data_IF_159519659908
#
_entry.id   IF_159519659908
#
_cell.length_a   1.000
_cell.length_b   1.000
_cell.length_c   1.000
_cell.angle_alpha   90.00
_cell.angle_beta   90.00
_cell.angle_gamma   90.00
#
_symmetry.space_group_name_H-M   'P 1'
#
loop_
_entity.id
_entity.type
_entity.pdbx_description
1 polymer ?
#
# COMPACT_ATOMS: atom_id res chain seq x y z
N UNK A 1 23.48 31.47 27.50
CA UNK A 1 22.08 30.78 28.06
C UNK A 1 22.21 29.20 27.86
N UNK A 2 22.29 28.46 29.23
CA UNK A 2 21.91 27.39 29.49
C UNK A 2 20.56 26.31 28.67
N UNK A 3 20.77 25.16 28.27
CA UNK A 3 19.01 24.69 28.02
C UNK A 3 18.82 23.83 29.22
N UNK A 4 17.63 23.87 29.52
CA UNK A 4 16.53 23.04 30.90
C UNK A 4 15.90 22.24 30.18
N UNK A 5 16.80 21.04 30.01
CA UNK A 5 16.33 19.71 29.78
C UNK A 5 15.61 19.36 30.69
N UNK A 6 13.67 19.22 30.35
CA UNK A 6 12.70 18.90 30.87
C UNK A 6 12.65 17.17 31.06
N UNK A 7 12.98 16.49 31.92
CA UNK A 7 13.34 14.84 31.67
C UNK A 7 11.14 14.93 32.36
N UNK A 8 10.66 13.74 31.23
CA UNK A 8 9.41 12.95 31.90
C UNK A 8 9.29 11.53 32.28
N UNK A 9 9.49 11.22 33.44
CA UNK A 9 9.43 9.85 33.82
C UNK A 9 8.08 9.66 34.00
N UNK A 10 7.64 8.43 33.02
CA UNK A 10 5.99 7.96 33.57
C UNK A 10 6.40 6.32 33.72
N UNK A 11 5.69 6.45 34.89
CA UNK A 11 5.27 5.11 35.87
C UNK A 11 4.18 4.54 35.57
N UNK A 12 4.12 3.55 35.25
CA UNK A 12 2.55 2.91 34.61
C UNK A 12 2.72 1.65 35.70
N UNK A 13 2.27 1.36 37.10
CA UNK A 13 1.80 0.52 37.86
C UNK A 13 0.85 -0.54 37.11
N UNK A 14 1.39 -1.57 37.17
CA UNK A 14 0.51 -3.04 36.97
C UNK A 14 -0.35 -3.21 38.15
N UNK A 15 -1.70 -3.56 38.06
CA UNK A 15 -2.75 -4.49 39.11
C UNK A 15 -3.07 -5.08 38.29
N UNK A 16 -2.85 -6.34 38.62
CA UNK A 16 -3.15 -7.61 38.66
C UNK A 16 -4.82 -7.83 39.39
N UNK A 17 -5.97 -8.19 39.17
CA UNK A 17 -6.71 -9.26 39.45
C UNK A 17 -7.22 -10.16 38.81
N UNK A 18 -7.02 -10.81 39.17
CA UNK A 18 -8.45 -12.21 38.39
C UNK A 18 -9.34 -12.21 39.82
N UNK A 19 -10.14 -13.14 39.09
CA UNK A 19 -11.52 -13.80 40.48
C UNK A 19 -11.79 -14.97 38.82
N UNK A 20 -12.06 -16.17 39.62
CA UNK A 20 -12.12 -17.76 39.22
C UNK A 20 -13.69 -17.68 39.84
N UNK A 21 -14.64 -18.34 38.77
CA UNK A 21 -16.15 -18.90 39.18
C UNK A 21 -16.56 -20.27 38.36
N UNK A 22 -16.88 -21.06 39.14
CA UNK A 22 -17.24 -22.37 39.00
C UNK A 22 -18.59 -22.36 37.76
N UNK A 23 -18.48 -23.96 37.64
CA UNK A 23 -19.43 -24.48 36.61
C UNK A 23 -20.56 -25.32 37.23
N UNK A 24 -21.94 -25.38 36.82
CA UNK A 24 -22.71 -26.49 36.77
C UNK A 24 -24.00 -26.41 35.70
N UNK A 25 -24.00 -27.64 34.69
CA UNK A 25 -24.77 -28.27 34.09
C UNK A 25 -26.21 -28.18 34.06
N UNK A 26 -26.73 -28.21 32.87
CA UNK A 26 -28.30 -28.07 32.88
C UNK A 26 -28.51 -28.68 31.43
N UNK A 27 -28.79 -29.94 31.22
CA UNK A 27 -30.01 -30.45 30.34
C UNK A 27 -30.08 -30.24 28.44
N UNK A 28 -29.83 -31.39 27.43
CA UNK A 28 -29.86 -32.03 26.47
C UNK A 28 -31.96 -30.75 25.86
N UNK A 29 -32.19 -30.38 25.16
CA UNK A 29 -33.63 -30.95 23.91
C UNK A 29 -32.56 -30.85 22.74
N UNK A 30 -32.79 -31.65 21.99
CA UNK A 30 -33.05 -31.67 20.44
C UNK A 30 -33.77 -31.56 20.04
N UNK A 31 -33.67 -30.50 19.14
CA UNK A 31 -34.69 -30.59 17.80
C UNK A 31 -34.25 -29.68 16.38
N UNK A 32 -34.29 -30.48 15.14
CA UNK A 32 -34.49 -30.63 13.55
C UNK A 32 -33.67 -28.71 13.33
N UNK A 33 -32.84 -28.92 12.76
CA UNK A 33 -32.67 -28.26 11.50
C UNK A 33 -33.84 -28.20 10.14
N UNK A 34 -33.78 -27.35 9.62
CA UNK A 34 -34.07 -27.24 8.54
C UNK A 34 -33.49 -26.94 6.97
N UNK A 35 -33.42 -27.91 5.84
CA UNK A 35 -32.60 -27.05 4.93
C UNK A 35 -32.51 -25.93 4.40
N UNK A 36 -31.92 -24.85 4.19
CA UNK A 36 -32.19 -23.61 3.51
C UNK A 36 -31.67 -23.97 1.62
N UNK A 37 -32.06 -24.57 1.17
CA UNK A 37 -31.83 -24.61 -0.38
C UNK A 37 -30.58 -23.23 -0.77
N UNK A 38 -29.45 -23.74 -1.48
CA UNK A 38 -28.74 -23.57 -2.08
C UNK A 38 -29.34 -22.48 -3.34
N UNK A 39 -29.50 -20.91 -3.16
CA UNK A 39 -29.54 -20.07 -4.23
C UNK A 39 -28.08 -19.68 -4.86
N UNK A 40 -28.20 -20.15 -6.43
CA UNK A 40 -27.06 -19.68 -6.72
C UNK A 40 -26.87 -18.21 -6.87
N UNK A 41 -25.55 -18.02 -6.28
CA UNK A 41 -25.13 -16.49 -6.76
C UNK A 41 -24.47 -16.73 -8.18
N UNK A 42 -25.37 -15.67 -9.05
CA UNK A 42 -24.52 -15.09 -10.36
C UNK A 42 -23.71 -14.60 -10.24
N UNK A 43 -22.34 -14.89 -10.06
CA UNK A 43 -20.96 -13.83 -10.44
C UNK A 43 -21.12 -12.50 -10.63
N UNK A 44 -20.84 -11.19 -10.32
CA UNK A 44 -20.91 -10.02 -10.63
C UNK A 44 -20.33 -9.95 -12.47
N UNK A 45 -20.23 -9.19 -13.42
CA UNK A 45 -20.17 -8.56 -14.58
C UNK A 45 -18.67 -8.18 -14.44
N UNK A 46 -17.62 -8.93 -15.31
CA UNK A 46 -16.45 -8.31 -15.10
C UNK A 46 -16.01 -6.85 -15.25
N UNK A 47 -14.86 -6.80 -14.44
CA UNK A 47 -14.83 -4.88 -15.25
C UNK A 47 -14.24 -4.56 -16.42
N UNK A 48 -14.67 -3.63 -16.85
CA UNK A 48 -14.45 -3.28 -18.45
C UNK A 48 -13.27 -3.03 -18.54
N UNK A 49 -12.13 -3.82 -19.66
CA UNK A 49 -10.86 -3.93 -19.45
C UNK A 49 -10.83 -2.78 -20.71
N UNK A 50 -10.04 -1.65 -19.93
CA UNK A 50 -9.66 -0.57 -20.59
C UNK A 50 -8.71 -1.06 -21.80
N UNK A 51 -8.47 0.09 -22.71
CA UNK A 51 -7.84 -0.04 -24.05
C UNK A 51 -6.25 0.00 -23.63
N UNK A 52 -5.62 -0.80 -23.88
CA UNK A 52 -4.08 -1.49 -23.66
C UNK A 52 -3.22 -1.22 -24.98
N UNK A 53 -2.46 -0.25 -24.61
CA UNK A 53 -1.46 -0.12 -25.90
C UNK A 53 -0.05 -0.23 -25.60
N UNK A 54 0.51 -0.96 -26.03
CA UNK A 54 1.65 -1.04 -25.94
C UNK A 54 2.84 0.12 -26.44
N UNK A 55 2.17 1.04 -27.01
CA UNK A 55 3.08 2.35 -27.30
C UNK A 55 3.11 3.51 -26.42
N UNK A 56 1.96 3.27 -25.25
CA UNK A 56 2.03 4.49 -24.30
C UNK A 56 2.85 4.35 -23.43
N UNK A 57 3.72 5.54 -23.26
CA UNK A 57 4.03 5.52 -22.11
C UNK A 57 4.22 6.76 -20.85
N UNK A 58 4.10 6.71 -19.89
CA UNK A 58 3.96 7.41 -18.71
C UNK A 58 5.46 8.58 -18.62
N UNK A 59 5.12 9.60 -18.73
CA UNK A 59 5.93 10.63 -18.11
C UNK A 59 5.68 11.23 -16.81
N UNK A 60 6.96 10.72 -16.74
CA UNK A 60 7.45 10.57 -14.82
C UNK A 60 7.45 11.83 -14.54
N UNK A 61 8.06 13.25 -15.73
CA UNK A 61 8.15 14.71 -15.11
C UNK A 61 6.80 14.95 -14.99
N UNK A 62 5.53 14.77 -15.40
CA UNK A 62 4.50 15.39 -15.86
C UNK A 62 3.48 14.83 -13.94
N UNK A 63 4.11 14.01 -13.13
CA UNK A 63 3.61 13.13 -12.43
C UNK A 63 3.29 14.35 -10.94
N UNK A 64 2.37 14.27 -9.97
CA UNK A 64 2.46 15.09 -8.74
C UNK A 64 2.65 14.37 -7.93
N UNK A 65 2.58 14.82 -6.68
CA UNK A 65 2.70 13.97 -5.26
C UNK A 65 1.65 13.86 -3.88
N UNK A 66 0.66 13.75 -5.14
CA UNK A 66 -1.03 13.43 -4.88
C UNK A 66 -1.65 12.19 -4.45
N UNK A 67 -1.90 11.70 -3.46
CA UNK A 67 -2.04 10.87 -2.74
C UNK A 67 -3.19 11.00 -2.08
N UNK A 68 -4.83 9.68 -1.69
CA UNK A 68 -5.51 9.82 -1.08
C UNK A 68 -5.86 8.25 -0.77
N UNK A 69 -6.71 8.50 0.52
CA UNK A 69 -7.58 7.20 0.85
C UNK A 69 -9.35 7.00 1.07
N UNK A 70 -9.37 6.17 0.80
CA UNK A 70 -11.00 5.43 0.86
C UNK A 70 -11.58 6.06 1.68
N UNK A 71 -13.24 6.24 2.48
CA UNK A 71 -13.49 6.52 3.63
C UNK A 71 -14.32 4.89 3.72
N UNK A 72 -14.79 4.95 4.71
CA UNK A 72 -15.08 2.80 4.94
C UNK A 72 -16.60 2.35 3.68
N UNK A 73 -16.85 3.39 2.95
CA UNK A 73 -17.95 2.80 1.99
C UNK A 73 -17.24 2.88 0.99
N UNK A 74 -16.43 3.19 0.97
CA UNK A 74 -15.41 3.51 -1.02
C UNK A 74 -15.97 4.29 -1.69
N UNK A 75 -16.67 5.26 -1.12
CA UNK A 75 -17.53 6.40 -1.77
C UNK A 75 -16.88 7.94 -2.03
N UNK A 76 -15.76 7.70 -1.28
CA UNK A 76 -15.11 9.27 -0.98
C UNK A 76 -13.71 9.13 -0.86
N UNK A 77 -12.75 10.07 -1.57
CA UNK A 77 -11.58 9.69 -1.07
C UNK A 77 -11.28 11.27 -0.39
N UNK A 78 -10.06 11.03 0.66
CA UNK A 78 -9.57 12.43 1.25
C UNK A 78 -8.20 12.03 0.59
N UNK A 79 -7.50 13.78 0.44
CA UNK A 79 -6.09 13.78 0.33
C UNK A 79 -5.79 13.81 1.62
N UNK A 80 -4.34 12.93 1.10
CA UNK A 80 -3.06 13.03 2.80
C UNK A 80 -2.85 14.04 2.47
N UNK A 81 -2.64 15.11 3.92
CA UNK A 81 -2.01 16.47 3.95
C UNK A 81 -0.29 16.62 3.30
N UNK A 82 -0.37 17.47 2.42
CA UNK A 82 0.77 17.78 1.77
C UNK A 82 1.44 18.45 3.11
N UNK A 83 2.93 18.41 3.77
CA UNK A 83 3.35 18.99 4.51
C UNK A 83 2.87 20.45 4.79
N UNK A 84 3.04 20.85 5.74
CA UNK A 84 2.20 22.31 6.19
C UNK A 84 2.93 23.57 5.84
N UNK A 85 4.04 23.69 5.11
CA UNK A 85 4.73 24.27 4.75
C UNK A 85 4.13 24.95 3.19
N UNK A 86 3.49 24.02 2.62
CA UNK A 86 2.77 24.03 1.90
C UNK A 86 1.75 24.75 1.17
N UNK A 87 0.94 26.02 1.07
CA UNK A 87 -0.26 26.63 1.35
C UNK A 87 -1.22 25.61 0.49
N UNK A 88 -2.33 25.45 1.04
CA UNK A 88 -3.45 24.74 0.25
C UNK A 88 -3.68 25.29 -0.97
N UNK A 89 -3.57 23.84 -2.04
CA UNK A 89 -3.09 23.96 -3.51
C UNK A 89 -4.89 24.82 -3.65
N UNK A 90 -4.98 25.88 -4.71
CA UNK A 90 -5.78 26.62 -4.68
C UNK A 90 -6.79 25.28 -5.54
N UNK A 91 -8.57 25.66 -4.96
CA UNK A 91 -9.20 25.05 -5.19
C UNK A 91 -9.15 24.29 -6.98
N UNK A 92 -9.29 25.45 -7.61
CA UNK A 92 -9.19 25.10 -9.02
C UNK A 92 -8.23 23.86 -9.67
N UNK A 93 -6.96 24.01 -8.98
CA UNK A 93 -5.50 23.04 -9.20
C UNK A 93 -6.27 21.69 -8.23
N UNK A 94 -6.89 21.47 -7.31
CA UNK A 94 -7.43 19.93 -7.45
C UNK A 94 -8.66 20.04 -7.92
N UNK A 95 -9.31 20.88 -8.58
CA UNK A 95 -10.08 20.57 -9.86
C UNK A 95 -9.60 19.79 -10.75
N UNK A 96 -8.41 19.66 -11.36
CA UNK A 96 -7.71 19.21 -12.31
C UNK A 96 -7.43 17.49 -12.22
N UNK A 97 -7.65 16.93 -10.76
CA UNK A 97 -7.29 15.87 -10.71
C UNK A 97 -8.86 15.18 -10.78
N UNK A 98 -9.12 13.82 -11.47
CA UNK A 98 -10.03 13.30 -12.36
C UNK A 98 -9.61 11.93 -12.77
N UNK A 99 -8.76 11.45 -11.92
CA UNK A 99 -8.49 9.83 -11.95
C UNK A 99 -7.98 9.16 -10.06
N UNK A 100 -8.51 8.47 -10.31
CA UNK A 100 -7.36 7.49 -8.71
C UNK A 100 -7.04 6.43 -9.33
N UNK A 101 -5.71 5.83 -9.27
CA UNK A 101 -5.03 4.25 -9.13
C UNK A 101 -5.02 3.55 -7.41
N UNK A 102 -5.82 2.83 -7.45
CA UNK A 102 -5.49 2.25 -6.69
C UNK A 102 -4.72 0.37 -6.83
N UNK A 103 -4.67 0.08 -5.64
CA UNK A 103 -4.13 -1.56 -5.92
C UNK A 103 -4.39 -2.19 -7.50
N UNK A 104 -3.86 -3.11 -8.20
CA UNK A 104 -3.44 -3.96 -8.66
C UNK A 104 -4.05 -2.68 -10.42
N UNK A 105 -3.08 -1.26 -10.40
CA UNK A 105 -3.57 -0.46 -11.58
C UNK A 105 -5.11 -0.39 -11.89
N UNK A 106 -6.33 -0.30 -10.67
CA UNK A 106 -7.49 -0.26 -10.84
C UNK A 106 -7.96 1.31 -10.67
N UNK A 107 -8.44 1.87 -11.93
CA UNK A 107 -8.08 3.16 -12.04
C UNK A 107 -9.69 3.43 -11.61
N UNK A 108 -9.86 4.56 -10.67
CA UNK A 108 -11.51 5.49 -10.88
C UNK A 108 -11.79 6.31 -11.47
N UNK A 109 -13.04 6.97 -11.98
CA UNK A 109 -13.39 8.11 -12.21
C UNK A 109 -13.46 9.08 -11.03
N UNK A 110 -12.91 9.89 -10.55
CA UNK A 110 -12.93 10.98 -9.30
C UNK A 110 -13.45 12.80 -9.66
N UNK A 111 -14.52 13.03 -8.90
CA UNK A 111 -14.63 14.61 -9.02
C UNK A 111 -14.30 15.17 -7.91
N UNK A 112 -13.89 15.91 -7.67
CA UNK A 112 -13.20 17.42 -6.67
C UNK A 112 -14.83 17.58 -5.99
N UNK A 113 -14.92 17.07 -4.88
CA UNK A 113 -16.63 17.64 -3.77
C UNK A 113 -15.94 19.20 -3.27
N UNK A 114 -14.88 19.03 -1.91
CA UNK A 114 -14.80 19.80 -1.94
C UNK A 114 -13.66 19.76 -0.69
N UNK A 115 -12.91 20.61 -0.07
CA UNK A 115 -12.17 20.80 0.47
C UNK A 115 -12.64 20.78 2.18
N UNK A 116 -12.28 19.79 3.05
CA UNK A 116 -13.08 19.42 4.09
C UNK A 116 -11.79 19.92 5.37
N UNK A 117 -12.00 20.69 6.46
CA UNK A 117 -11.39 21.48 7.48
C UNK A 117 -11.33 20.34 8.72
N UNK A 118 -10.37 20.01 9.23
CA UNK A 118 -10.23 19.46 10.67
C UNK A 118 -11.60 19.76 11.78
N UNK A 119 -11.75 18.80 11.95
CA UNK A 119 -12.76 18.90 13.35
C UNK A 119 -12.11 18.71 14.47
N UNK A 120 -12.55 18.94 15.85
CA UNK A 120 -12.05 18.85 16.99
C UNK A 120 -11.84 17.07 17.66
N UNK A 121 -12.42 16.38 16.54
CA UNK A 121 -12.71 14.50 16.82
C UNK A 121 -11.40 14.46 16.33
N UNK A 122 -10.77 14.74 15.58
CA UNK A 122 -9.92 14.76 14.63
C UNK A 122 -8.94 13.81 15.91
N UNK A 123 -8.82 12.43 15.71
CA UNK A 123 -7.78 11.61 16.31
C UNK A 123 -6.41 11.29 15.58
N UNK A 124 -6.01 12.21 14.31
CA UNK A 124 -4.65 12.41 13.68
C UNK A 124 -4.63 11.02 12.87
N UNK A 125 -5.40 10.06 12.92
CA UNK A 125 -5.22 8.74 12.31
C UNK A 125 -6.24 9.08 10.65
N UNK A 126 -4.99 8.87 9.65
CA UNK A 126 -5.56 8.67 8.47
C UNK A 126 -6.44 7.24 8.31
N UNK A 127 -7.02 7.44 8.68
CA UNK A 127 -7.75 5.85 8.63
C UNK A 127 -9.57 5.73 8.16
N UNK A 128 -10.43 5.35 7.72
CA UNK A 128 -11.85 5.73 7.27
C UNK A 128 -12.41 6.08 8.63
N UNK A 129 -12.35 5.31 9.62
CA UNK A 129 -12.68 5.44 11.20
C UNK A 129 -13.25 7.07 11.21
N UNK A 130 -11.86 7.88 11.31
CA UNK A 130 -11.79 9.19 11.33
C UNK A 130 -12.08 9.64 10.25
N UNK A 131 -12.03 9.58 8.99
CA UNK A 131 -12.46 10.18 7.67
C UNK A 131 -13.08 11.53 7.78
N UNK A 132 -14.15 11.62 8.55
CA UNK A 132 -14.85 12.67 8.49
C UNK A 132 -14.65 13.86 9.31
N UNK A 133 -13.09 13.58 10.02
CA UNK A 133 -13.11 14.68 11.05
C UNK A 133 -11.62 15.39 10.66
N UNK A 134 -11.04 14.27 9.68
CA UNK A 134 -9.56 14.76 8.78
C UNK A 134 -9.45 16.12 8.32
N UNK A 135 -8.66 16.72 7.88
CA UNK A 135 -8.76 17.91 6.97
C UNK A 135 -7.92 17.52 5.96
N UNK A 136 -8.55 17.75 4.66
CA UNK A 136 -7.67 17.14 3.54
C UNK A 136 -9.05 17.69 2.21
N UNK A 137 -8.77 17.57 0.95
CA UNK A 137 -9.54 17.50 -0.03
C UNK A 137 -10.28 16.16 -0.74
N UNK A 138 -11.53 16.05 -0.73
CA UNK A 138 -12.62 15.50 -0.93
C UNK A 138 -13.10 15.09 -2.51
N UNK A 139 -12.78 13.84 -2.91
CA UNK A 139 -13.16 13.87 -4.15
C UNK A 139 -14.32 12.48 -3.91
N UNK A 140 -15.25 12.69 -4.62
CA UNK A 140 -16.53 11.69 -5.20
C UNK A 140 -15.75 10.65 -5.88
N UNK A 141 -16.45 9.00 -5.57
CA UNK A 141 -16.28 8.66 -6.86
C UNK A 141 -17.39 8.44 -7.75
N UNK A 142 -17.24 8.46 -8.77
CA UNK A 142 -18.22 8.64 -9.76
C UNK A 142 -18.46 7.73 -10.82
N UNK A 143 -17.14 6.38 -10.89
CA UNK A 143 -17.37 5.56 -11.40
C UNK A 143 -16.19 4.62 -11.02
N UNK A 144 -16.46 3.48 -11.16
CA UNK A 144 -15.87 1.88 -10.33
C UNK A 144 -15.70 1.79 -8.92
N UNK A 145 -15.35 1.22 -8.29
CA UNK A 145 -15.61 1.10 -6.76
C UNK A 145 -14.52 1.37 -5.92
N UNK A 146 -13.99 1.77 -4.86
CA UNK A 146 -12.50 2.02 -4.12
C UNK A 146 -12.92 0.79 -3.11
N UNK A 147 -11.69 0.50 -2.82
CA UNK A 147 -12.11 -0.01 -1.53
C UNK A 147 -11.68 0.40 -0.42
N UNK A 148 -12.71 0.36 0.16
CA UNK A 148 -12.51 0.80 1.84
C UNK A 148 -11.46 1.31 2.59
N UNK A 149 -10.97 1.73 3.01
CA UNK A 149 -9.95 2.34 4.21
C UNK A 149 -8.67 2.16 2.85
N UNK A 150 -8.54 1.76 1.65
CA UNK A 150 -7.67 1.92 0.25
C UNK A 150 -6.67 3.15 0.17
N UNK A 151 -5.63 3.15 -0.27
CA UNK A 151 -5.11 3.91 -0.63
C UNK A 151 -5.10 4.30 -2.29
N UNK A 152 -4.85 6.05 -2.44
CA UNK A 152 -4.88 5.66 -3.93
C UNK A 152 -3.85 7.18 -4.51
N UNK A 153 -3.47 7.00 -5.79
CA UNK A 153 -2.38 7.57 -6.41
C UNK A 153 -3.14 8.81 -7.34
N UNK A 154 -3.19 10.15 -6.93
CA UNK A 154 -4.52 10.98 -7.67
C UNK A 154 -3.76 11.21 -8.99
N UNK A 155 -4.46 11.61 -9.99
CA UNK A 155 -4.17 11.98 -11.07
C UNK A 155 -5.52 12.94 -11.92
N UNK A 156 -4.23 13.82 -13.00
CA UNK A 156 -5.33 14.29 -14.43
C UNK A 156 -5.04 12.96 -15.44
N UNK A 157 -5.93 13.09 -16.09
CA UNK A 157 -5.46 12.19 -17.63
C UNK A 157 -4.57 13.34 -18.44
N UNK A 158 -4.46 14.62 -17.99
CA UNK A 158 -2.81 15.00 -18.51
C UNK A 158 -1.97 14.48 -18.04
N UNK A 159 -1.52 14.34 -17.24
CA UNK A 159 -0.34 13.64 -15.90
C UNK A 159 -0.65 12.68 -16.15
N UNK A 160 -1.06 11.20 -16.40
CA UNK A 160 -1.07 10.37 -16.37
C UNK A 160 -1.60 9.67 -17.90
N UNK A 161 -0.88 9.01 -18.61
CA UNK A 161 -1.58 8.00 -19.71
C UNK A 161 -2.37 6.65 -19.29
N UNK A 162 -3.78 6.78 -19.04
CA UNK A 162 -3.52 5.21 -18.55
C UNK A 162 -3.85 4.03 -19.24
N UNK A 163 -3.41 4.42 -20.68
CA UNK A 163 -3.00 3.20 -21.80
C UNK A 163 -1.73 2.47 -21.37
N UNK A 164 -0.36 3.64 -20.78
CA UNK A 164 0.66 3.00 -20.64
C UNK A 164 0.92 1.98 -19.24
N UNK A 165 -0.83 1.69 -18.25
CA UNK A 165 -0.88 0.63 -17.53
C UNK A 165 -0.72 -0.37 -18.04
N UNK A 166 0.28 -1.08 -17.58
CA UNK A 166 0.94 -2.75 -17.16
C UNK A 166 -0.65 -3.15 -16.34
N UNK A 167 -0.90 -4.34 -17.26
CA UNK A 167 -2.28 -5.41 -16.18
C UNK A 167 -1.47 -5.81 -15.23
N UNK A 168 -2.00 -5.86 -14.49
CA UNK A 168 -1.04 -6.85 -12.91
C UNK A 168 -2.65 -8.04 -12.70
N UNK A 169 -1.93 -9.24 -12.87
CA UNK A 169 -3.07 -10.57 -12.49
C UNK A 169 -3.42 -10.76 -11.43
N UNK A 170 -4.45 -10.81 -10.86
CA UNK A 170 -5.31 -11.15 -9.50
C UNK A 170 -4.40 -12.14 -9.28
N UNK A 171 -3.83 -12.17 -8.36
CA UNK A 171 -3.57 -13.34 -8.03
C UNK A 171 -3.21 -13.61 -6.19
N UNK A 172 -3.43 -14.95 -5.65
CA UNK A 172 -2.71 -15.35 -4.25
C UNK A 172 -1.31 -15.33 -4.03
N UNK A 173 -0.42 -14.80 -2.77
CA UNK A 173 0.64 -14.59 -2.85
C UNK A 173 0.68 -16.13 -2.67
N UNK A 174 2.18 -16.57 -3.69
CA UNK A 174 2.91 -17.42 -3.68
C UNK A 174 4.51 -16.98 -3.28
N UNK A 175 5.08 -18.28 -3.21
CA UNK A 175 6.63 -18.42 -2.81
C UNK A 175 7.28 -17.85 -4.11
N UNK A 176 8.18 -17.18 -4.05
CA UNK A 176 9.33 -17.16 -5.80
C UNK A 176 9.31 -18.18 -6.45
N UNK A 177 9.25 -18.43 -7.52
CA UNK A 177 9.79 -19.27 -8.77
C UNK A 177 11.20 -19.43 -8.52
N UNK A 178 11.47 -20.61 -8.14
CA UNK A 178 12.78 -21.29 -7.72
C UNK A 178 14.18 -20.73 -8.83
N UNK A 179 13.75 -20.94 -10.40
CA UNK A 179 14.72 -20.34 -10.99
C UNK A 179 15.01 -18.66 -10.47
N UNK A 180 14.10 -17.54 -10.62
CA UNK A 180 13.80 -16.51 -10.21
C UNK A 180 14.97 -15.90 -8.76
N UNK A 181 14.20 -17.26 -7.79
CA UNK A 181 15.05 -16.74 -6.49
C UNK A 181 16.55 -17.19 -6.70
N UNK A 182 17.26 -18.21 -7.55
CA UNK A 182 18.45 -18.44 -7.92
C UNK A 182 19.34 -17.77 -8.57
N UNK A 183 18.83 -16.88 -9.61
CA UNK A 183 18.90 -15.81 -10.29
C UNK A 183 19.13 -14.58 -8.95
N UNK A 184 18.50 -14.17 -8.45
CA UNK A 184 18.17 -13.63 -7.29
C UNK A 184 19.80 -13.74 -6.41
N UNK A 185 19.63 -14.93 -5.84
CA UNK A 185 21.22 -15.09 -5.11
C UNK A 185 21.91 -14.92 -5.68
N UNK A 186 22.41 -15.29 -7.33
CA UNK A 186 23.53 -15.58 -7.45
C UNK A 186 23.92 -13.97 -8.02
N UNK A 187 22.75 -13.34 -8.31
CA UNK A 187 23.51 -11.30 -8.80
C UNK A 187 23.88 -11.02 -7.20
N UNK A 188 23.31 -11.62 -5.89
CA UNK A 188 23.40 -10.86 -4.48
C UNK A 188 24.37 -10.87 -3.88
N UNK A 189 24.61 -12.34 -4.37
CA UNK A 189 25.51 -13.66 -3.12
C UNK A 189 25.19 -13.93 -1.94
N UNK A 190 24.10 -14.11 -2.05
CA UNK A 190 23.86 -13.96 -0.43
C UNK A 190 22.20 -14.57 -0.85
N UNK A 191 22.57 -15.66 0.04
CA UNK A 191 20.71 -16.77 0.31
C UNK A 191 19.97 -16.02 0.65
N UNK A 192 18.73 -16.28 0.41
CA UNK A 192 17.34 -15.72 0.56
C UNK A 192 16.91 -16.47 1.87
N UNK A 193 16.35 -16.26 2.96
CA UNK A 193 15.81 -16.16 3.50
C UNK A 193 14.23 -16.53 3.84
N UNK A 194 13.52 -15.57 2.89
CA UNK A 194 12.13 -15.57 2.71
C UNK A 194 12.18 -14.59 1.66
N UNK A 195 11.04 -15.21 0.83
CA UNK A 195 10.59 -14.00 -0.32
C UNK A 195 9.34 -14.44 -1.23
N UNK A 196 8.70 -13.91 -1.38
CA UNK A 196 7.67 -13.65 -1.84
C UNK A 196 6.99 -13.26 -3.49
N UNK A 197 6.15 -14.15 -4.37
CA UNK A 197 5.79 -13.37 -5.43
C UNK A 197 4.45 -12.50 -5.24
N UNK A 198 4.72 -11.12 -5.42
CA UNK A 198 3.66 -9.67 -5.13
C UNK A 198 2.68 -9.90 -6.22
N UNK A 199 3.36 -9.64 -7.67
CA UNK A 199 2.46 -9.46 -8.89
C UNK A 199 3.15 -10.40 -10.27
N UNK A 200 2.33 -10.17 -10.88
CA UNK A 200 2.76 -10.57 -12.75
C UNK A 200 1.97 -9.69 -13.60
N UNK A 201 2.71 -9.44 -14.52
CA UNK A 201 2.32 -8.72 -15.49
C UNK A 201 1.62 -9.35 -16.62
N UNK A 202 0.65 -8.87 -17.57
CA UNK A 202 0.31 -9.28 -18.92
C UNK A 202 1.38 -9.77 -19.72
N UNK A 203 2.55 -9.06 -19.77
CA UNK A 203 3.81 -8.98 -20.66
C UNK A 203 4.72 -9.71 -19.98
N UNK A 204 4.38 -10.73 -18.65
CA UNK A 204 5.28 -11.53 -17.88
C UNK A 204 6.15 -11.01 -17.38
N UNK A 205 6.18 -10.34 -16.59
CA UNK A 205 7.33 -9.55 -16.29
C UNK A 205 7.01 -10.19 -14.30
N UNK A 206 7.47 -9.96 -13.38
CA UNK A 206 7.06 -10.69 -11.90
C UNK A 206 7.63 -9.79 -10.82
N UNK A 207 6.73 -9.09 -9.91
CA UNK A 207 7.75 -8.69 -8.68
C UNK A 207 7.25 -9.58 -7.63
N UNK A 208 8.13 -9.32 -7.36
CA UNK A 208 8.37 -10.20 -5.70
C UNK A 208 9.18 -9.64 -4.94
N UNK A 209 9.28 -9.69 -3.71
CA UNK A 209 9.75 -8.99 -2.61
C UNK A 209 10.32 -10.26 -1.87
N UNK A 210 12.07 -10.29 -1.67
CA UNK A 210 13.09 -10.92 -0.57
C UNK A 210 13.43 -9.95 0.54
N UNK A 211 13.37 -11.11 1.63
CA UNK A 211 14.23 -10.89 2.93
C UNK A 211 15.87 -11.90 2.52
N UNK A 212 16.75 -11.44 2.73
CA UNK A 212 17.69 -12.42 2.97
C UNK A 212 18.25 -12.68 4.10
N UNK A 213 19.38 -13.78 4.25
CA UNK A 213 19.93 -14.15 5.10
C UNK A 213 20.70 -13.39 6.10
N UNK A 214 20.76 -12.74 7.28
CA UNK A 214 21.47 -12.16 8.23
C UNK A 214 22.73 -11.87 7.99
N UNK A 215 23.42 -11.02 8.10
CA UNK A 215 24.90 -11.33 8.23
C UNK A 215 25.40 -10.11 8.83
N UNK A 216 26.34 -10.72 9.97
CA UNK A 216 26.16 -9.76 11.22
C UNK A 216 25.01 -8.99 11.64
N UNK A 217 25.30 -7.83 11.65
CA UNK A 217 23.88 -6.70 11.95
C UNK A 217 23.45 -6.06 10.40
N UNK A 218 24.08 -6.82 9.31
CA UNK A 218 23.00 -6.07 8.44
C UNK A 218 22.37 -7.07 7.45
N UNK A 219 20.73 -6.36 7.83
CA UNK A 219 19.96 -7.20 7.12
C UNK A 219 19.81 -6.40 5.70
N UNK A 220 19.07 -6.98 5.10
CA UNK A 220 18.41 -6.51 3.52
C UNK A 220 17.46 -7.24 3.27
N UNK A 221 16.43 -6.63 2.65
CA UNK A 221 15.28 -6.54 2.15
C UNK A 221 15.64 -6.52 0.68
N UNK A 222 14.90 -6.58 -0.78
CA UNK A 222 14.73 -5.98 -1.79
C UNK A 222 13.29 -6.62 -2.63
N UNK A 223 12.72 -5.50 -2.98
CA UNK A 223 11.88 -5.56 -4.09
C UNK A 223 12.38 -5.96 -5.80
N UNK A 224 12.17 -6.83 -6.10
CA UNK A 224 12.76 -7.52 -7.09
C UNK A 224 11.65 -7.17 -8.50
N UNK A 225 11.84 -6.59 -9.38
CA UNK A 225 11.65 -7.12 -10.53
C UNK A 225 12.03 -7.61 -11.67
N UNK A 226 11.43 -8.87 -11.95
CA UNK A 226 11.78 -9.78 -12.76
C UNK A 226 11.66 -9.65 -14.32
N UNK A 227 12.19 -9.91 -15.37
CA UNK A 227 11.83 -9.76 -17.06
C UNK A 227 12.76 -10.55 -17.58
N UNK A 228 12.41 -11.79 -17.97
CA UNK A 228 13.14 -12.93 -18.58
C UNK A 228 14.41 -13.21 -17.55
N UNK A 229 15.85 -12.83 -17.66
CA UNK A 229 16.17 -12.87 -17.26
C UNK A 229 17.23 -11.56 -16.85
N UNK A 230 16.64 -10.62 -16.80
CA UNK A 230 16.82 -9.52 -16.55
C UNK A 230 16.49 -9.54 -14.86
N UNK A 231 16.99 -8.64 -13.74
CA UNK A 231 16.50 -8.60 -12.94
C UNK A 231 16.79 -6.74 -12.28
N UNK A 232 15.73 -5.67 -12.37
CA UNK A 232 15.45 -4.55 -11.26
C UNK A 232 15.72 -4.99 -9.95
N UNK A 233 16.55 -3.84 -9.19
CA UNK A 233 16.60 -4.08 -7.74
C UNK A 233 15.97 -2.58 -6.78
N UNK A 234 15.19 -2.86 -6.06
CA UNK A 234 14.97 -1.67 -5.00
C UNK A 234 15.51 -2.51 -3.64
N UNK A 235 16.61 -1.83 -3.21
CA UNK A 235 17.73 -2.79 -2.21
C UNK A 235 17.42 -1.71 -0.71
N UNK A 236 16.60 -2.72 0.16
CA UNK A 236 16.34 -2.29 1.51
C UNK A 236 17.17 -2.32 2.89
N UNK A 237 18.74 -1.88 2.47
CA UNK A 237 19.64 -2.25 3.46
C UNK A 237 19.01 -2.04 4.94
N UNK A 238 19.02 -2.51 6.08
CA UNK A 238 18.95 -2.37 7.54
C UNK A 238 20.41 -2.76 8.66
N UNK A 239 20.30 -2.38 9.83
CA UNK A 239 20.69 -2.53 10.73
C UNK A 239 20.02 -3.54 11.25
N UNK A 240 20.34 -4.50 11.81
CA UNK A 240 19.58 -5.40 12.72
C UNK A 240 19.14 -5.09 14.41
N UNK A 241 17.52 -4.68 13.81
CA UNK A 241 17.04 -4.62 15.36
C UNK A 241 15.95 -5.82 15.62
N UNK A 242 15.74 -5.89 16.73
CA UNK A 242 14.85 -7.37 17.00
C UNK A 242 13.60 -6.99 17.02
N UNK A 243 13.16 -5.75 17.33
CA UNK A 243 11.44 -4.89 17.06
C UNK A 243 11.49 -4.31 16.00
N UNK A 244 12.22 -3.90 15.06
CA UNK A 244 12.25 -2.65 14.34
C UNK A 244 12.95 -1.99 12.95
N UNK A 245 13.74 -3.59 12.53
CA UNK A 245 14.55 -3.73 11.37
C UNK A 245 14.06 -2.86 10.27
N UNK A 246 13.19 -2.57 9.73
CA UNK A 246 12.33 -2.24 8.05
C UNK A 246 11.91 -0.70 8.54
N UNK A 247 10.31 -1.49 9.77
CA UNK A 247 9.50 -0.81 9.64
C UNK A 247 9.07 -1.16 11.91
N UNK A 248 8.25 0.02 12.13
CA UNK A 248 7.87 -0.21 13.83
C UNK A 248 7.39 -1.53 14.21
N UNK A 249 7.64 -2.07 14.59
CA UNK A 249 7.44 -3.99 15.16
C UNK A 249 7.39 -4.58 14.56
N UNK A 250 8.08 -4.42 13.06
CA UNK A 250 8.18 -5.68 12.00
C UNK A 250 9.28 -6.72 12.72
N UNK A 251 9.72 -6.74 13.71
CA UNK A 251 10.19 -7.90 14.46
C UNK A 251 11.67 -8.64 13.79
N UNK A 252 11.92 -7.29 13.17
CA UNK A 252 13.03 -7.48 11.66
C UNK A 252 12.46 -9.34 11.08
N UNK A 253 11.84 -9.23 10.44
CA UNK A 253 10.69 -10.44 9.53
C UNK A 253 10.23 -9.86 8.64
N UNK A 254 10.15 -9.73 7.67
CA UNK A 254 8.91 -9.40 6.03
C UNK A 254 7.98 -10.31 6.11
N UNK A 255 6.75 -9.78 5.77
CA UNK A 255 5.84 -10.68 5.47
C UNK A 255 4.96 -10.67 4.43
N UNK A 256 4.44 -11.17 3.45
CA UNK A 256 4.25 -10.40 2.15
C UNK A 256 2.98 -9.67 1.77
N UNK A 257 2.03 -9.71 3.27
CA UNK A 257 0.79 -8.54 3.39
C UNK A 257 1.33 -7.51 3.86
N UNK A 258 2.49 -6.95 4.03
CA UNK A 258 2.94 -5.89 4.09
C UNK A 258 3.25 -5.09 2.81
N UNK A 259 2.95 -6.00 1.65
CA UNK A 259 3.52 -5.11 0.57
C UNK A 259 2.27 -5.12 -0.35
N UNK A 260 1.80 -3.79 -1.28
CA UNK A 260 1.09 -4.24 -2.42
C UNK A 260 1.51 -3.45 -3.38
N UNK A 261 1.19 -3.44 -4.66
CA UNK A 261 1.32 -3.15 -6.17
C UNK A 261 0.24 -2.24 -6.14
N UNK A 262 0.58 -0.90 -6.17
CA UNK A 262 -0.86 0.00 -6.70
C UNK A 262 -0.61 0.11 -8.18
N UNK A 263 0.54 0.11 -9.14
CA UNK A 263 0.21 0.14 -10.61
C UNK A 263 1.63 -0.50 -10.89
N UNK A 264 2.00 -0.78 -11.98
CA UNK A 264 3.16 -1.09 -13.23
C UNK A 264 2.61 -0.41 -14.28
N UNK A 265 3.60 0.72 -14.89
CA UNK A 265 3.15 1.79 -16.26
C UNK A 265 4.39 1.12 -16.77
N UNK A 266 4.35 1.39 -18.36
CA UNK A 266 5.20 1.74 -19.28
C UNK A 266 5.99 3.36 -19.16
N UNK A 267 7.39 3.47 -19.37
CA UNK A 267 7.55 4.46 -19.50
C UNK A 267 8.94 4.54 -20.53
N UNK A 268 9.81 5.63 -20.76
CA UNK A 268 10.76 5.52 -21.97
C UNK A 268 11.79 4.40 -21.18
N UNK A 269 12.04 4.70 -20.08
CA UNK A 269 13.41 3.87 -19.01
C UNK A 269 13.36 2.61 -18.62
N UNK A 270 12.02 2.28 -19.42
CA UNK A 270 11.54 1.03 -18.67
C UNK A 270 10.19 0.91 -17.33
N UNK A 271 10.12 0.50 -16.62
CA UNK A 271 9.09 0.59 -15.91
C UNK A 271 8.98 1.31 -14.32
N UNK A 272 7.37 2.16 -14.29
CA UNK A 272 7.10 2.40 -13.21
C UNK A 272 6.72 1.93 -12.18
N UNK A 273 6.86 1.75 -10.84
CA UNK A 273 6.00 1.04 -9.97
C UNK A 273 5.32 1.73 -8.84
N UNK A 274 4.09 1.59 -8.83
CA UNK A 274 3.67 2.86 -7.41
C UNK A 274 3.42 1.08 -6.55
N UNK A 275 3.88 1.74 -5.46
CA UNK A 275 4.67 0.25 -4.09
C UNK A 275 3.74 0.92 -2.84
N UNK A 276 3.41 -0.30 -2.44
CA UNK A 276 3.11 0.70 -0.99
C UNK A 276 3.36 -0.67 0.23
N UNK A 277 4.18 -0.17 1.06
CA UNK A 277 4.69 -0.75 2.14
C UNK A 277 4.13 -0.36 3.24
N UNK A 278 3.23 -1.39 3.76
CA UNK A 278 2.00 -1.55 5.43
C UNK A 278 3.24 -2.19 6.43
N UNK A 279 2.63 -1.34 7.99
CA UNK A 279 3.81 -2.11 8.98
C UNK A 279 3.12 -1.25 10.05
N UNK A 280 3.26 -1.44 10.96
CA UNK A 280 1.97 -1.67 12.35
C UNK A 280 1.19 -0.48 12.61
N UNK A 281 2.53 0.88 12.25
CA UNK A 281 2.09 2.42 12.11
C UNK A 281 1.29 2.90 11.35
N UNK A 282 1.12 1.81 10.62
CA UNK A 282 0.37 2.61 8.80
C UNK A 282 1.29 2.58 7.78
N UNK A 283 1.59 2.93 6.81
CA UNK A 283 1.91 2.67 5.44
C UNK A 283 2.79 3.52 4.89
N UNK A 284 3.67 3.07 4.04
CA UNK A 284 4.35 4.35 3.15
C UNK A 284 3.86 3.76 1.68
N UNK A 285 4.13 4.88 0.89
CA UNK A 285 3.44 4.76 -0.28
C UNK A 285 4.91 5.04 -0.94
N UNK A 286 5.30 4.80 -2.32
CA UNK A 286 5.95 5.28 -3.30
C UNK A 286 6.45 4.92 -4.84
N UNK A 287 6.19 5.95 -5.88
CA UNK A 287 6.60 5.91 -6.87
C UNK A 287 7.82 5.30 -7.05
N UNK A 288 8.28 4.39 -7.65
CA UNK A 288 9.38 3.99 -8.39
C UNK A 288 9.64 3.73 -9.55
N UNK A 289 10.85 4.13 -10.00
CA UNK A 289 11.30 4.44 -11.67
C UNK A 289 12.71 3.40 -11.96
N UNK A 290 12.42 2.56 -12.82
CA UNK A 290 13.40 1.79 -13.67
C UNK A 290 14.61 2.60 -14.41
N UNK A 291 15.43 2.13 -13.84
CA UNK A 291 16.88 2.96 -14.04
C UNK A 291 18.14 1.47 -14.28
N UNK A 292 17.76 1.16 -15.90
CA UNK A 292 18.71 -0.28 -15.85
C UNK A 292 18.31 -1.22 -14.90
N UNK A 293 19.15 -1.90 -13.90
CA UNK A 293 19.02 -2.86 -13.35
C UNK A 293 18.93 -2.72 -12.14
N UNK A 294 18.33 -1.04 -11.65
CA UNK A 294 18.29 -0.38 -10.61
C UNK A 294 16.49 -0.08 -10.41
N UNK A 295 15.89 -0.22 -9.64
CA UNK A 295 14.74 1.42 -9.08
C UNK A 295 15.08 1.98 -8.14
N UNK A 296 14.94 3.26 -8.59
CA UNK A 296 15.23 4.42 -7.92
C UNK A 296 14.11 5.26 -7.60
N UNK A 297 13.68 6.20 -6.22
CA UNK A 297 12.70 6.44 -5.95
C UNK A 297 12.51 8.21 -6.59
N UNK A 298 11.03 7.80 -7.44
CA UNK A 298 11.12 9.08 -7.95
C UNK A 298 10.67 10.45 -7.04
N UNK A 299 10.36 10.58 -5.78
CA UNK A 299 10.47 11.89 -5.01
C UNK A 299 9.12 11.44 -4.64
N UNK A 300 8.04 10.44 -5.44
CA UNK A 300 6.80 10.91 -5.21
C UNK A 300 6.44 9.90 -4.50
N UNK A 301 6.29 10.43 -3.38
CA UNK A 301 6.34 9.54 -1.66
C UNK A 301 5.12 9.88 -0.63
N UNK A 302 4.50 8.96 -0.18
CA UNK A 302 3.29 9.74 1.32
C UNK A 302 3.77 8.60 1.55
N UNK A 303 2.92 9.48 2.95
CA UNK A 303 2.76 7.59 4.47
C UNK A 303 1.41 8.22 5.12
N UNK A 304 0.73 6.64 5.46
CA UNK A 304 -0.37 7.47 6.57
C UNK A 304 -0.11 6.58 8.08
N UNK A 305 -0.48 7.75 8.41
CA UNK A 305 -0.52 7.37 10.28
C UNK A 305 -1.61 6.62 10.15
N UNK A 306 -1.69 5.02 10.84
CA UNK A 306 -3.31 4.20 10.73
C UNK A 306 -3.32 3.89 12.45
N UNK A 307 -2.47 4.01 13.08
CA UNK A 307 -2.04 3.42 14.58
C UNK A 307 -1.54 4.08 15.99
N UNK A 308 -1.87 3.92 16.84
CA UNK A 308 -3.07 2.54 17.54
C UNK A 308 -4.49 2.70 16.80
N UNK A 309 -5.32 1.76 17.10
CA UNK A 309 -6.71 2.16 16.70
C UNK A 309 -7.06 2.15 17.59
#
# INVERSE_FOLDING_TARGET
>A
MKPKMLLFILAISVMLTGCRGKSATGTETANSSPAIASKSEQSPPSATSMPHDPSAQLDMSKLSDLFAFADGEGKKLITLARQPEEAHAAEKEMQLYNLAIGDNGNVLNIRYAKHQSRTELDNGRQSAHNFSNLEGDIYDVVDGVAKPDASYYLVSDEQFDVRSLIPLEEMEVQDIPADVAQAIVKVKGRAIERGWLLAKTDEGQQVSVVQFKRWGDQMLASLVLSDGDELTFMDYPAQYDANSTWRVDDQSELNSRMFSILFAARTSDGIALGFKWTGAEGENISILKQSGNRFEESGIVSGRYQSPI
#
